data_IF_115124411072
#
_entry.id   IF_115124411072
#
_cell.length_a   1.000
_cell.length_b   1.000
_cell.length_c   1.000
_cell.angle_alpha   90.00
_cell.angle_beta   90.00
_cell.angle_gamma   90.00
#
_symmetry.space_group_name_H-M   'P 1'
#
loop_
_entity.id
_entity.type
_entity.pdbx_description
1 polymer ?
#
# COMPACT_ATOMS: atom_id res chain seq x y z
N UNK A 1 8.62 0.65 -19.01
CA UNK A 1 9.51 0.96 -17.67
C UNK A 1 8.32 1.05 -16.60
N UNK A 2 8.28 0.12 -15.97
CA UNK A 2 7.19 0.58 -14.72
C UNK A 2 8.28 1.12 -14.00
N UNK A 3 8.10 2.19 -13.89
CA UNK A 3 9.17 2.98 -12.80
C UNK A 3 8.70 2.39 -11.42
N UNK A 4 10.12 1.74 -10.85
CA UNK A 4 10.33 1.10 -9.10
C UNK A 4 10.14 2.45 -8.46
N UNK A 5 8.59 2.66 -7.86
CA UNK A 5 8.08 3.05 -7.08
C UNK A 5 9.46 3.17 -5.67
N UNK A 6 10.47 4.21 -5.71
CA UNK A 6 11.63 4.17 -5.12
C UNK A 6 11.11 4.30 -3.50
N UNK A 7 10.87 3.95 -2.78
CA UNK A 7 10.47 3.98 -1.49
C UNK A 7 11.64 4.23 -0.71
N UNK A 8 11.18 5.60 -0.51
CA UNK A 8 13.12 6.39 0.71
C UNK A 8 12.58 5.90 1.90
N UNK A 9 14.54 5.72 2.32
CA UNK A 9 13.99 5.79 3.64
C UNK A 9 13.50 4.43 4.60
N UNK A 10 13.33 3.46 4.16
CA UNK A 10 12.50 2.16 4.67
C UNK A 10 12.83 2.06 5.85
N UNK A 11 11.81 1.52 6.90
CA UNK A 11 12.22 1.34 7.90
C UNK A 11 11.53 -0.35 8.20
N UNK A 12 11.95 -0.81 8.98
CA UNK A 12 10.84 -1.89 9.52
C UNK A 12 10.32 -1.20 10.97
N UNK A 13 8.94 -1.22 11.20
CA UNK A 13 8.34 -0.72 12.23
C UNK A 13 7.93 -2.01 13.14
N UNK A 14 8.01 -2.84 13.15
CA UNK A 14 7.62 -4.20 13.36
C UNK A 14 6.95 -5.44 13.08
N UNK A 15 6.97 -6.20 14.15
CA UNK A 15 5.66 -7.26 13.48
C UNK A 15 4.38 -7.14 14.16
N UNK A 16 3.05 -7.30 13.54
CA UNK A 16 1.69 -7.03 14.40
C UNK A 16 0.78 -8.04 14.57
N UNK A 17 0.14 -8.30 15.03
CA UNK A 17 -1.18 -9.53 14.54
C UNK A 17 -2.49 -8.87 14.43
N UNK A 18 -2.93 -9.24 13.24
CA UNK A 18 -4.30 -8.79 12.63
C UNK A 18 -5.04 -10.02 11.61
N UNK A 19 -6.02 -10.20 12.69
CA UNK A 19 -7.30 -11.08 12.30
C UNK A 19 -6.48 -12.74 11.98
N UNK A 20 -5.89 -12.65 13.03
CA UNK A 20 -4.68 -14.24 12.88
C UNK A 20 -3.54 -13.99 12.23
N UNK A 21 -3.51 -12.91 11.17
CA UNK A 21 -2.16 -13.31 10.49
C UNK A 21 -1.21 -12.37 10.72
N UNK A 22 -0.14 -12.68 10.65
CA UNK A 22 1.24 -11.83 11.28
C UNK A 22 1.60 -11.09 10.00
N UNK A 23 1.39 -9.85 10.48
CA UNK A 23 1.81 -8.66 9.36
C UNK A 23 3.28 -7.56 9.71
N UNK A 24 3.90 -7.64 9.15
CA UNK A 24 5.93 -6.97 8.94
C UNK A 24 5.26 -5.53 8.40
N UNK A 25 5.28 -4.44 9.44
CA UNK A 25 5.10 -3.23 8.80
C UNK A 25 6.34 -2.33 8.60
N UNK A 26 6.19 -1.85 7.47
CA UNK A 26 6.99 -1.46 7.23
C UNK A 26 6.72 0.34 6.73
N UNK A 27 7.73 1.63 6.87
CA UNK A 27 7.80 2.56 6.68
C UNK A 27 8.48 3.32 5.63
N UNK A 28 8.22 4.40 5.06
CA UNK A 28 8.87 4.70 4.03
C UNK A 28 8.24 6.52 3.28
N UNK A 29 9.57 7.40 2.94
CA UNK A 29 8.95 8.13 2.12
C UNK A 29 8.46 7.91 0.51
N UNK A 30 7.51 8.42 0.20
CA UNK A 30 7.08 7.87 -1.28
C UNK A 30 7.10 9.54 -1.90
N UNK A 31 7.65 9.89 -3.32
CA UNK A 31 7.26 10.80 -4.43
C UNK A 31 5.42 10.66 -4.90
N UNK A 32 5.14 11.74 -4.79
CA UNK A 32 3.56 11.66 -5.76
C UNK A 32 3.71 11.12 -6.96
N UNK A 33 5.11 11.70 -7.55
CA UNK A 33 5.17 10.97 -9.06
C UNK A 33 5.00 9.39 -9.19
N UNK A 34 5.49 8.71 -8.19
CA UNK A 34 5.88 7.13 -7.88
C UNK A 34 4.06 6.85 -7.87
N UNK A 35 3.31 7.60 -7.14
CA UNK A 35 1.75 6.90 -6.56
C UNK A 35 0.98 7.21 -7.57
N UNK A 36 0.71 8.43 -8.48
CA UNK A 36 0.32 8.49 -9.46
C UNK A 36 -0.66 7.40 -10.46
N UNK A 37 -0.09 6.24 -11.00
CA UNK A 37 -0.80 5.08 -11.40
C UNK A 37 -1.42 4.35 -10.57
N UNK A 38 -1.24 4.37 -9.08
CA UNK A 38 -2.22 3.92 -8.43
C UNK A 38 -3.01 4.49 -7.49
N UNK A 39 -2.63 5.54 -7.11
CA UNK A 39 -3.77 6.71 -6.60
C UNK A 39 -4.16 8.14 -7.76
N UNK A 40 -4.78 7.57 -8.66
CA UNK A 40 -5.33 8.87 -9.69
C UNK A 40 -5.77 9.95 -8.57
N UNK A 41 -5.18 10.90 -8.17
CA UNK A 41 -5.89 12.18 -7.16
C UNK A 41 -4.82 13.02 -6.90
N UNK A 42 -4.83 14.31 -6.46
CA UNK A 42 -4.00 15.49 -6.10
C UNK A 42 -3.35 15.14 -4.62
N UNK A 43 -2.10 14.04 -5.02
CA UNK A 43 -0.83 13.97 -4.09
C UNK A 43 -0.29 14.98 -4.91
N UNK A 44 -0.64 16.73 -4.57
CA UNK A 44 0.26 17.71 -4.86
C UNK A 44 1.68 18.00 -4.32
N UNK A 45 2.43 17.51 -4.66
CA UNK A 45 4.14 18.20 -3.81
C UNK A 45 4.68 17.95 -2.76
N UNK A 46 3.61 16.88 -1.73
CA UNK A 46 3.49 16.40 -0.69
C UNK A 46 4.84 15.52 -0.57
N UNK A 47 5.31 15.53 0.81
CA UNK A 47 6.24 14.76 1.38
C UNK A 47 5.13 13.54 1.61
N UNK A 48 5.29 12.46 1.12
CA UNK A 48 4.26 11.08 1.59
C UNK A 48 4.86 10.66 2.47
N UNK A 49 4.43 9.89 3.35
CA UNK A 49 4.27 8.72 4.00
C UNK A 49 3.98 7.89 3.79
N UNK A 50 4.17 6.46 3.22
CA UNK A 50 3.67 5.36 3.23
C UNK A 50 4.38 3.93 4.12
N UNK A 51 3.13 3.74 4.35
CA UNK A 51 3.30 2.66 5.27
C UNK A 51 2.60 1.55 4.77
N UNK A 52 3.14 -0.24 4.60
CA UNK A 52 3.21 -0.84 4.02
C UNK A 52 3.14 -2.45 4.96
N UNK A 53 1.59 -2.89 4.85
CA UNK A 53 1.48 -4.41 5.40
C UNK A 53 2.22 -5.51 4.69
N UNK A 54 2.72 -6.55 5.09
CA UNK A 54 3.42 -7.80 4.46
C UNK A 54 2.62 -8.56 5.20
N UNK A 55 2.07 -9.98 4.85
CA UNK A 55 1.99 -10.93 5.14
C UNK A 55 3.39 -12.02 5.43
N UNK A 56 3.69 -12.32 6.53
CA UNK A 56 5.10 -12.61 6.95
C UNK A 56 5.87 -14.07 6.62
N UNK A 57 4.21 -14.92 6.21
CA UNK A 57 3.99 -16.16 5.75
C UNK A 57 4.32 -16.51 4.17
N UNK A 58 3.90 -15.15 3.78
CA UNK A 58 3.87 -15.16 2.50
C UNK A 58 4.08 -14.33 1.08
N UNK A 59 4.69 -13.30 1.88
CA UNK A 59 4.72 -12.09 1.16
C UNK A 59 3.75 -11.44 0.70
N UNK A 60 2.81 -11.82 0.83
CA UNK A 60 0.63 -11.23 0.20
C UNK A 60 1.40 -9.47 1.06
N UNK A 61 1.53 -8.83 0.19
CA UNK A 61 0.96 -7.11 0.42
C UNK A 61 -0.64 -7.06 1.08
N UNK A 62 -1.05 -6.85 2.51
CA UNK A 62 -2.04 -6.78 2.88
C UNK A 62 -2.57 -5.21 2.44
N UNK A 63 -1.87 -4.19 2.74
CA UNK A 63 -2.29 -3.06 3.05
C UNK A 63 -1.50 -2.07 2.73
N UNK A 64 -1.84 -1.03 2.41
CA UNK A 64 -0.90 0.00 1.64
C UNK A 64 -1.47 1.53 2.42
N UNK A 65 -0.74 2.43 2.95
CA UNK A 65 -1.60 3.56 3.81
C UNK A 65 -0.59 4.76 3.20
N UNK A 66 -1.16 5.91 2.71
CA UNK A 66 -0.43 7.18 2.24
C UNK A 66 -0.75 8.37 2.82
N UNK A 67 0.06 8.76 3.52
CA UNK A 67 -0.36 9.90 4.34
C UNK A 67 0.44 11.28 3.60
N UNK A 68 -0.70 12.21 3.58
CA UNK A 68 -0.13 13.60 3.33
C UNK A 68 -0.48 14.63 4.87
N UNK A 69 -0.24 15.80 4.31
CA UNK A 69 -0.05 16.20 5.93
C UNK A 69 -1.77 16.59 6.54
N UNK A 70 -3.10 16.82 5.49
CA UNK A 70 -4.06 17.10 5.98
C UNK A 70 -5.04 15.64 5.18
N UNK A 71 -4.26 14.92 4.62
CA UNK A 71 -4.97 13.30 4.11
C UNK A 71 -4.42 12.25 4.21
N UNK A 72 -4.95 11.26 4.09
CA UNK A 72 -4.84 9.94 4.25
C UNK A 72 -5.63 8.97 3.48
N UNK A 73 -4.86 7.94 2.45
CA UNK A 73 -5.46 7.24 2.02
C UNK A 73 -5.00 5.25 1.75
N UNK A 74 -6.24 4.82 1.82
CA UNK A 74 -5.81 3.52 2.47
C UNK A 74 -6.25 2.58 0.81
N UNK A 75 -5.91 1.61 0.92
CA UNK A 75 -5.66 0.11 0.12
C UNK A 75 -5.35 -1.12 1.06
N UNK A 76 -6.61 -2.08 1.17
CA UNK A 76 -6.24 -3.22 1.32
C UNK A 76 -6.96 -3.97 0.58
N UNK A 77 -5.76 -5.39 0.54
CA UNK A 77 -6.19 -6.53 -0.45
C UNK A 77 -6.45 -7.78 0.26
N UNK A 78 -7.37 -8.12 -0.25
CA UNK A 78 -8.03 -9.49 0.29
C UNK A 78 -8.27 -10.59 -0.94
N UNK A 79 -8.38 -11.60 -1.11
CA UNK A 79 -8.93 -12.80 -1.58
C UNK A 79 -7.88 -12.54 -2.79
N UNK A 80 -6.58 -13.09 -2.45
CA UNK A 80 -5.34 -12.92 -3.19
C UNK A 80 -5.89 -14.57 -4.15
N UNK A 81 -6.04 -13.66 -5.64
CA UNK A 81 -6.03 -15.32 -6.43
C UNK A 81 -7.39 -15.92 -6.85
N UNK A 82 -8.03 -15.29 -5.99
CA UNK A 82 -9.70 -15.98 -5.73
C UNK A 82 -10.27 -15.99 -7.38
N UNK A 83 -10.89 -16.37 -7.70
CA UNK A 83 -11.83 -15.85 -8.77
C UNK A 83 -12.93 -15.60 -8.81
N UNK A 84 -13.16 -14.30 -9.20
CA UNK A 84 -14.14 -13.31 -9.19
C UNK A 84 -15.33 -13.25 -10.45
N UNK A 85 -16.01 -13.65 -10.32
CA UNK A 85 -17.52 -13.20 -10.79
C UNK A 85 -17.69 -11.77 -11.66
N UNK A 86 -17.57 -11.46 -12.60
CA UNK A 86 -18.18 -10.37 -13.18
C UNK A 86 -19.35 -10.41 -14.28
N UNK A 87 -20.12 -9.97 -13.25
CA UNK A 87 -21.66 -10.29 -13.94
C UNK A 87 -22.01 -9.32 -14.97
N UNK A 88 -22.16 -9.28 -16.15
CA UNK A 88 -22.75 -8.35 -17.19
C UNK A 88 -23.80 -7.35 -16.85
N UNK A 89 -23.35 -5.83 -17.11
CA UNK A 89 -24.28 -5.29 -16.69
C UNK A 89 -25.33 -5.17 -17.44
N UNK A 90 -26.75 -5.16 -16.58
CA UNK A 90 -27.78 -4.83 -17.50
C UNK A 90 -28.21 -3.60 -18.67
#
# INVERSE_FOLDING_TARGET
>A
HLLAAEVLNPQVLGVEAEEGMQLRHFSGDVSALALKTILPGTLADAKLKIDLWVQVDNDRLMRIKVSAADSETQLEFFGHNEPVEIPAPK
#
